data_IF_431001929633
#
_entry.id   IF_431001929633
#
_cell.length_a   1.000
_cell.length_b   1.000
_cell.length_c   1.000
_cell.angle_alpha   90.00
_cell.angle_beta   90.00
_cell.angle_gamma   90.00
#
_symmetry.space_group_name_H-M   'P 1'
#
loop_
_entity.id
_entity.type
_entity.pdbx_description
1 polymer ?
#
# COMPACT_ATOMS: atom_id res chain seq x y z
N UNK A 1 11.13 2.38 -46.34
CA UNK A 1 10.38 3.25 -46.13
C UNK A 1 10.42 4.45 -44.72
N UNK A 2 10.88 5.50 -44.96
CA UNK A 2 11.37 5.67 -43.32
C UNK A 2 10.16 5.86 -42.95
N UNK A 3 10.75 5.47 -41.41
CA UNK A 3 9.92 5.44 -40.27
C UNK A 3 9.70 6.28 -39.63
N UNK A 4 8.80 7.03 -39.32
CA UNK A 4 8.50 7.69 -38.28
C UNK A 4 8.49 8.04 -36.94
N UNK A 5 8.71 8.92 -36.24
CA UNK A 5 9.09 9.01 -35.22
C UNK A 5 8.15 8.24 -34.11
N UNK A 6 6.98 8.22 -34.18
CA UNK A 6 5.83 7.71 -33.69
C UNK A 6 5.70 6.29 -33.64
N UNK A 7 6.27 5.25 -34.89
CA UNK A 7 6.41 4.35 -35.04
C UNK A 7 8.03 3.90 -34.69
N UNK A 8 8.68 4.37 -34.60
CA UNK A 8 9.95 4.20 -33.95
C UNK A 8 9.68 4.09 -32.25
N UNK A 9 9.01 4.62 -31.76
CA UNK A 9 8.59 4.89 -30.30
C UNK A 9 7.59 3.61 -30.02
N UNK A 10 6.59 3.41 -30.92
CA UNK A 10 5.68 2.24 -30.63
C UNK A 10 6.78 0.94 -30.58
N UNK A 11 7.46 1.01 -31.75
CA UNK A 11 8.37 -0.55 -32.11
C UNK A 11 9.21 -0.37 -30.80
N UNK A 12 10.10 0.43 -29.89
CA UNK A 12 10.55 0.55 -28.78
C UNK A 12 10.17 0.22 -27.61
N UNK A 13 8.60 0.72 -27.61
CA UNK A 13 7.77 -0.22 -26.54
C UNK A 13 7.26 -1.38 -26.74
N UNK A 14 7.53 -1.88 -28.01
CA UNK A 14 6.93 -3.33 -28.41
C UNK A 14 8.25 -4.06 -27.63
N UNK A 15 9.84 -3.76 -28.20
CA UNK A 15 10.53 -4.68 -27.51
C UNK A 15 10.90 -4.40 -25.82
N UNK A 16 10.28 -3.73 -25.33
CA UNK A 16 10.51 -3.99 -23.54
C UNK A 16 9.00 -4.72 -23.08
N UNK A 17 8.39 -4.71 -23.58
CA UNK A 17 7.07 -5.77 -23.76
C UNK A 17 7.49 -7.17 -23.90
N UNK A 18 8.44 -7.30 -25.14
CA UNK A 18 9.04 -8.96 -26.00
C UNK A 18 9.91 -9.00 -25.61
N UNK A 19 10.41 -9.99 -25.36
CA UNK A 19 11.79 -10.52 -24.44
C UNK A 19 13.06 -10.41 -25.75
N UNK A 20 12.87 -9.80 -26.81
CA UNK A 20 13.75 -9.93 -27.71
C UNK A 20 14.77 -8.78 -27.66
N UNK A 21 15.28 -8.49 -26.06
CA UNK A 21 16.52 -7.65 -25.76
C UNK A 21 17.18 -7.18 -25.99
N UNK A 22 18.59 -7.92 -27.00
CA UNK A 22 19.77 -8.06 -27.72
C UNK A 22 19.27 -7.45 -29.37
N UNK A 23 18.14 -7.63 -29.71
CA UNK A 23 17.80 -6.70 -30.83
C UNK A 23 16.93 -5.38 -30.49
N UNK A 24 16.47 -5.34 -29.52
CA UNK A 24 15.96 -4.04 -29.24
C UNK A 24 16.70 -3.25 -28.68
N UNK A 25 18.36 -3.01 -28.37
CA UNK A 25 19.06 -2.56 -27.73
C UNK A 25 19.96 -2.38 -29.26
N UNK A 26 20.24 -3.15 -30.03
CA UNK A 26 20.35 -2.48 -31.12
C UNK A 26 19.82 -1.26 -32.21
N UNK A 27 18.58 -1.71 -31.85
CA UNK A 27 17.14 -1.19 -32.72
C UNK A 27 17.47 0.72 -31.75
N UNK A 28 17.75 0.43 -30.71
CA UNK A 28 17.61 1.45 -29.62
C UNK A 28 18.65 2.44 -29.97
N UNK A 29 19.99 2.29 -30.68
CA UNK A 29 21.03 2.97 -30.79
C UNK A 29 20.60 3.20 -32.36
N UNK A 30 20.23 2.60 -33.08
CA UNK A 30 19.89 3.43 -34.46
C UNK A 30 18.57 4.19 -33.98
N UNK A 31 17.53 4.62 -33.23
CA UNK A 31 16.36 4.70 -33.39
C UNK A 31 16.91 6.47 -32.74
N UNK A 32 18.30 5.99 -31.91
CA UNK A 32 18.46 7.56 -30.65
C UNK A 32 19.56 8.11 -31.53
N UNK A 33 20.80 7.37 -32.87
CA UNK A 33 20.79 8.19 -33.92
C UNK A 33 20.45 9.66 -34.96
N UNK A 34 19.08 8.77 -34.87
CA UNK A 34 17.94 9.53 -35.38
C UNK A 34 17.15 10.91 -34.79
N UNK A 35 16.92 10.29 -33.37
CA UNK A 35 16.05 11.10 -32.35
C UNK A 35 16.98 11.15 -30.93
N UNK A 36 17.94 11.90 -31.49
CA UNK A 36 18.34 11.88 -29.73
C UNK A 36 18.06 12.79 -28.77
N UNK A 37 16.99 13.87 -29.21
CA UNK A 37 16.68 15.36 -28.11
C UNK A 37 14.83 14.57 -28.43
N UNK A 38 14.46 13.22 -28.25
CA UNK A 38 12.99 13.02 -28.20
C UNK A 38 13.08 12.08 -26.85
N UNK A 39 12.34 12.53 -26.25
CA UNK A 39 12.22 11.53 -24.80
C UNK A 39 11.62 10.56 -24.70
N UNK A 40 10.40 10.45 -25.50
CA UNK A 40 10.05 9.07 -25.72
C UNK A 40 11.16 7.98 -26.25
N UNK A 41 11.88 8.24 -27.04
CA UNK A 41 12.91 7.80 -27.95
C UNK A 41 14.14 7.37 -26.65
N UNK A 42 14.00 8.33 -26.33
CA UNK A 42 15.72 8.38 -25.22
C UNK A 42 15.08 7.37 -23.54
N UNK A 43 14.01 7.98 -23.24
CA UNK A 43 13.60 7.04 -21.83
C UNK A 43 13.27 5.18 -22.21
N UNK A 44 12.41 5.00 -23.64
CA UNK A 44 12.54 3.81 -23.77
C UNK A 44 13.89 2.72 -24.36
N UNK A 45 14.65 3.99 -24.82
CA UNK A 45 15.85 3.13 -24.95
C UNK A 45 16.54 2.77 -23.99
N UNK A 46 16.60 3.82 -22.77
CA UNK A 46 17.11 3.16 -20.90
C UNK A 46 16.32 2.23 -20.69
N UNK A 47 14.87 2.09 -21.01
CA UNK A 47 14.33 1.01 -20.41
C UNK A 47 15.10 -0.50 -20.68
N UNK A 48 14.85 -0.79 -22.19
CA UNK A 48 15.39 -1.71 -22.62
C UNK A 48 16.43 -2.18 -22.63
N UNK A 49 17.77 -1.26 -21.93
CA UNK A 49 19.19 -1.52 -21.63
C UNK A 49 18.80 -1.75 -20.43
N UNK A 50 18.05 -1.12 -19.04
CA UNK A 50 18.00 -1.64 -17.52
C UNK A 50 16.95 -3.35 -17.65
N UNK A 51 16.17 -3.28 -18.39
CA UNK A 51 15.29 -5.23 -18.45
C UNK A 51 16.45 -5.96 -19.33
N UNK A 52 17.33 -5.86 -19.65
CA UNK A 52 18.14 -6.73 -19.73
C UNK A 52 19.22 -7.36 -18.12
N UNK A 53 19.01 -6.75 -17.33
CA UNK A 53 19.79 -7.23 -16.15
C UNK A 53 20.91 -7.19 -16.09
N UNK A 54 21.84 -6.99 -16.82
CA UNK A 54 23.07 -7.49 -17.59
C UNK A 54 24.05 -5.99 -16.75
N UNK A 55 24.76 -6.14 -15.50
CA UNK A 55 25.72 -5.48 -15.50
C UNK A 55 26.67 -4.55 -16.02
N UNK A 56 26.91 -5.28 -17.28
CA UNK A 56 27.38 -4.43 -18.22
C UNK A 56 26.61 -3.54 -19.19
N UNK A 57 24.92 -3.39 -19.31
CA UNK A 57 24.72 -3.00 -19.93
C UNK A 57 24.02 -1.75 -19.21
N UNK A 58 24.15 -1.86 -17.74
CA UNK A 58 23.30 -0.63 -16.82
C UNK A 58 24.34 0.72 -16.85
N UNK A 59 25.63 0.96 -16.77
CA UNK A 59 26.27 1.71 -17.89
C UNK A 59 25.21 2.87 -18.33
N UNK A 60 25.09 2.19 -20.18
CA UNK A 60 23.92 2.56 -20.74
C UNK A 60 22.78 3.28 -20.38
N UNK A 61 22.25 2.65 -19.55
CA UNK A 61 20.57 2.40 -19.24
C UNK A 61 20.73 4.25 -18.41
N UNK A 62 21.35 3.81 -17.13
CA UNK A 62 21.45 5.40 -16.34
C UNK A 62 22.09 6.55 -17.21
N UNK A 63 23.30 6.66 -18.16
CA UNK A 63 23.31 7.62 -19.34
C UNK A 63 22.09 8.16 -19.90
N UNK A 64 21.10 6.80 -20.27
CA UNK A 64 19.96 6.92 -21.32
C UNK A 64 18.84 7.82 -20.19
N UNK A 65 18.45 7.26 -18.62
CA UNK A 65 17.81 8.04 -18.14
C UNK A 65 17.92 9.33 -17.60
N UNK A 66 19.68 9.53 -17.76
CA UNK A 66 19.70 11.06 -16.93
C UNK A 66 19.20 11.96 -17.69
N UNK A 67 19.51 11.56 -18.98
CA UNK A 67 19.07 12.61 -20.11
C UNK A 67 17.27 12.32 -20.77
N UNK A 68 16.75 10.97 -20.06
CA UNK A 68 15.84 11.22 -19.88
C UNK A 68 15.20 12.69 -18.78
N UNK A 69 16.21 12.23 -18.12
CA UNK A 69 15.42 13.59 -16.78
C UNK A 69 15.23 15.18 -17.55
N UNK A 70 15.94 15.39 -18.13
CA UNK A 70 16.62 16.34 -19.29
C UNK A 70 15.77 16.64 -20.22
N UNK A 71 14.97 15.76 -20.45
CA UNK A 71 14.27 15.99 -21.50
C UNK A 71 12.71 15.82 -20.89
N UNK A 72 12.18 15.49 -19.53
CA UNK A 72 11.38 15.47 -18.88
C UNK A 72 9.91 16.52 -19.34
N UNK A 73 10.42 17.50 -19.68
CA UNK A 73 8.89 18.70 -20.03
C UNK A 73 7.97 18.26 -21.12
N UNK A 74 8.99 17.68 -21.96
CA UNK A 74 8.28 16.94 -22.84
C UNK A 74 8.07 15.60 -23.12
N UNK A 75 7.64 14.67 -21.63
CA UNK A 75 7.01 13.97 -21.09
C UNK A 75 5.48 14.35 -21.67
N UNK A 76 4.50 13.55 -22.29
CA UNK A 76 3.32 13.72 -22.23
C UNK A 76 2.30 12.14 -21.18
N UNK A 77 3.20 11.11 -20.93
CA UNK A 77 2.53 10.15 -20.33
C UNK A 77 2.63 10.35 -19.26
N UNK A 78 1.29 10.39 -18.44
CA UNK A 78 1.17 10.67 -16.95
C UNK A 78 1.71 9.56 -16.14
N UNK A 79 1.99 8.19 -16.79
CA UNK A 79 2.65 7.39 -16.10
C UNK A 79 4.26 7.54 -15.90
N UNK A 80 4.63 8.00 -16.19
CA UNK A 80 6.57 8.23 -16.24
C UNK A 80 6.49 9.85 -15.64
N UNK A 81 7.49 9.58 -15.12
CA UNK A 81 7.46 11.27 -14.03
C UNK A 81 9.10 10.88 -13.47
N UNK A 82 9.70 11.87 -13.30
CA UNK A 82 11.22 11.80 -12.64
C UNK A 82 11.13 11.02 -11.83
N UNK A 83 10.16 10.37 -10.63
CA UNK A 83 10.26 9.72 -9.53
C UNK A 83 10.81 7.90 -10.27
N UNK A 84 9.87 7.83 -11.78
CA UNK A 84 9.67 6.70 -12.19
C UNK A 84 11.20 6.05 -12.69
N UNK A 85 11.49 7.66 -13.51
CA UNK A 85 12.95 7.38 -14.16
C UNK A 85 13.83 7.42 -12.78
N UNK A 86 14.32 7.93 -11.60
CA UNK A 86 15.16 8.18 -10.33
C UNK A 86 14.90 6.46 -10.07
N UNK A 87 13.66 6.10 -10.15
CA UNK A 87 13.82 4.75 -9.15
C UNK A 87 14.56 3.46 -10.52
N UNK A 88 14.31 3.82 -11.81
CA UNK A 88 15.04 3.00 -12.71
C UNK A 88 16.49 3.15 -12.55
N UNK A 89 17.03 4.43 -12.49
CA UNK A 89 18.50 4.31 -12.23
C UNK A 89 19.26 3.97 -11.13
N UNK A 90 18.52 3.89 -9.97
CA UNK A 90 18.53 3.01 -8.32
C UNK A 90 18.43 1.96 -8.83
N UNK A 91 17.63 0.70 -9.65
CA UNK A 91 17.71 -0.52 -10.11
C UNK A 91 19.35 -1.10 -10.52
N UNK A 92 19.53 0.15 -11.28
CA UNK A 92 20.45 -0.07 -12.40
C UNK A 92 21.82 0.01 -11.69
N UNK A 93 22.00 0.94 -10.81
CA UNK A 93 23.07 0.62 -9.62
C UNK A 93 22.69 -0.60 -8.80
N UNK A 94 21.78 -1.04 -8.49
CA UNK A 94 21.67 -2.06 -7.97
C UNK A 94 22.55 -3.29 -8.02
N UNK A 95 21.97 -3.13 -9.66
CA UNK A 95 22.53 -4.63 -10.67
C UNK A 95 24.38 -4.37 -11.08
N UNK A 96 24.59 -3.17 -10.79
CA UNK A 96 25.87 -2.76 -10.84
C UNK A 96 26.66 -3.55 -9.27
N UNK A 97 26.23 -4.08 -8.53
CA UNK A 97 26.05 -3.74 -7.07
C UNK A 97 26.59 -2.64 -6.43
N UNK A 98 26.11 -1.31 -6.37
CA UNK A 98 26.35 -0.23 -6.58
C UNK A 98 24.73 0.42 -5.48
N UNK A 99 25.40 -0.43 -4.24
CA UNK A 99 23.89 -0.47 -3.54
C UNK A 99 24.12 1.35 -2.19
N UNK A 100 25.07 1.98 -2.41
CA UNK A 100 25.66 3.34 -2.04
C UNK A 100 24.58 4.32 -2.40
N UNK A 101 25.33 4.20 -4.04
CA UNK A 101 24.51 4.85 -4.99
C UNK A 101 22.98 5.00 -5.11
N UNK A 102 22.51 3.64 -5.16
CA UNK A 102 20.90 3.40 -5.35
C UNK A 102 20.21 3.98 -3.88
N UNK A 103 20.75 4.21 -2.88
CA UNK A 103 20.18 4.34 -1.76
C UNK A 103 20.13 6.10 -1.38
N UNK A 104 21.37 6.32 -1.80
CA UNK A 104 21.06 8.14 -2.52
C UNK A 104 20.14 8.69 -2.93
N UNK A 105 20.18 7.80 -4.29
CA UNK A 105 19.17 8.37 -4.83
C UNK A 105 17.66 7.78 -4.58
N UNK A 106 17.52 6.92 -4.00
CA UNK A 106 16.28 6.75 -3.17
C UNK A 106 15.79 7.50 -2.01
N UNK A 107 16.48 7.74 -1.29
CA UNK A 107 16.58 8.99 -0.22
C UNK A 107 15.95 10.40 -1.19
N UNK A 108 16.92 11.11 -1.82
CA UNK A 108 16.88 11.67 -2.63
C UNK A 108 15.10 12.04 -3.44
N UNK A 109 14.80 10.84 -3.52
CA UNK A 109 13.33 10.49 -4.30
C UNK A 109 12.30 10.05 -3.31
N UNK A 110 12.50 10.17 -2.14
CA UNK A 110 11.77 9.58 -0.78
C UNK A 110 10.23 10.35 -0.74
N UNK A 111 9.79 10.93 -1.73
CA UNK A 111 8.54 11.75 -1.55
C UNK A 111 7.66 10.82 -0.36
N UNK A 112 6.90 11.04 0.48
CA UNK A 112 5.87 10.51 1.69
C UNK A 112 6.53 9.00 1.90
N UNK A 113 8.02 8.94 1.59
CA UNK A 113 8.01 7.52 2.61
C UNK A 113 8.12 6.68 1.43
N UNK A 114 7.73 6.71 0.42
CA UNK A 114 7.35 5.77 -0.79
C UNK A 114 8.77 4.94 -1.36
N UNK A 115 9.98 4.79 -0.47
CA UNK A 115 10.87 3.94 -1.22
C UNK A 115 11.45 3.87 0.24
N UNK A 116 10.35 3.45 1.19
CA UNK A 116 10.95 3.52 3.12
C UNK A 116 11.67 1.96 2.31
N UNK A 117 10.47 1.36 1.83
CA UNK A 117 10.42 -0.23 1.64
C UNK A 117 12.17 -1.01 0.95
N UNK A 118 12.18 -0.09 -0.65
CA UNK A 118 13.49 -0.69 -1.00
C UNK A 118 14.86 0.22 -0.49
N UNK A 119 14.40 1.12 0.33
CA UNK A 119 15.79 1.71 1.49
C UNK A 119 16.17 0.55 2.13
N UNK A 120 15.22 0.53 3.02
CA UNK A 120 15.32 -0.85 3.85
C UNK A 120 15.72 -2.06 4.00
N UNK A 121 15.05 -2.42 2.55
CA UNK A 121 15.71 -3.92 2.06
C UNK A 121 17.46 -3.56 1.73
N UNK A 122 17.17 -2.64 1.35
CA UNK A 122 19.13 -2.15 0.37
C UNK A 122 20.04 -2.15 1.86
N UNK A 123 19.65 -1.60 3.18
CA UNK A 123 20.53 -1.33 4.11
C UNK A 123 20.42 -2.43 4.88
N UNK A 124 19.30 -3.31 4.57
CA UNK A 124 19.54 -4.73 5.68
C UNK A 124 20.56 -5.75 5.15
N UNK A 125 20.90 -5.19 4.33
CA UNK A 125 22.10 -6.47 3.54
C UNK A 125 23.22 -5.98 3.83
N UNK A 126 23.84 -5.32 4.75
CA UNK A 126 25.32 -4.52 5.50
C UNK A 126 24.26 -4.57 6.87
N UNK A 127 24.98 -5.72 8.00
CA UNK A 127 24.88 -5.45 9.42
C UNK A 127 25.19 -4.33 9.61
N UNK A 128 26.21 -3.96 9.54
CA UNK A 128 26.11 -1.88 10.10
C UNK A 128 25.21 -1.08 10.17
N UNK A 129 24.25 -1.54 9.21
CA UNK A 129 23.44 -0.70 8.86
C UNK A 129 21.65 -1.16 9.01
N UNK A 130 21.90 -1.95 10.15
CA UNK A 130 20.61 -2.88 10.61
C UNK A 130 19.69 -2.55 11.49
N UNK A 131 20.35 -1.37 12.08
CA UNK A 131 19.46 -0.16 12.93
C UNK A 131 18.89 0.65 12.27
N UNK A 132 19.26 1.16 11.33
CA UNK A 132 18.60 2.53 9.75
C UNK A 132 18.14 1.44 9.05
N UNK A 133 17.81 0.48 8.54
CA UNK A 133 17.52 -0.67 7.76
C UNK A 133 15.97 -0.67 8.50
N UNK A 134 15.90 -1.20 9.59
CA UNK A 134 14.70 -1.81 10.85
C UNK A 134 13.77 0.12 10.51
N UNK A 135 14.10 1.25 11.09
CA UNK A 135 13.64 2.44 10.88
C UNK A 135 12.71 2.39 9.46
N UNK A 136 13.62 2.49 8.86
CA UNK A 136 12.56 2.39 7.04
C UNK A 136 11.57 1.48 6.74
N UNK A 137 11.80 0.04 7.24
CA UNK A 137 11.47 -1.27 7.38
C UNK A 137 9.87 -0.49 8.46
N UNK A 138 10.22 -0.35 9.05
CA UNK A 138 9.36 0.25 10.20
C UNK A 138 7.78 1.10 10.18
N UNK A 139 8.50 2.07 9.19
CA UNK A 139 7.74 2.95 8.55
C UNK A 139 7.01 2.75 6.98
N UNK A 140 8.07 2.01 6.42
CA UNK A 140 7.07 0.98 5.09
C UNK A 140 6.14 0.03 5.54
N UNK A 141 6.42 -0.67 6.65
CA UNK A 141 5.14 -1.50 7.14
C UNK A 141 4.14 -0.79 8.04
N UNK A 142 3.83 0.32 8.44
CA UNK A 142 2.98 0.84 9.10
C UNK A 142 2.18 1.59 7.72
N UNK A 143 3.38 2.21 6.75
CA UNK A 143 2.39 3.07 5.62
C UNK A 143 1.54 1.78 4.59
N UNK A 144 1.90 0.22 4.48
CA UNK A 144 1.72 -0.60 3.72
C UNK A 144 0.70 -1.18 4.03
N UNK A 145 0.26 -1.29 5.98
CA UNK A 145 -0.84 -1.59 6.44
C UNK A 145 -2.11 -1.11 6.63
N UNK A 146 -1.48 0.84 6.94
CA UNK A 146 -2.46 1.59 6.26
C UNK A 146 -3.34 1.62 4.77
N UNK A 147 -2.33 1.35 3.92
CA UNK A 147 -2.89 0.98 2.60
C UNK A 147 -3.69 -0.03 2.47
N UNK A 148 -3.36 -1.05 3.03
CA UNK A 148 -4.31 -2.81 2.57
C UNK A 148 -5.53 -2.80 3.35
N UNK A 149 -5.40 -1.53 5.00
CA UNK A 149 -6.53 -1.79 5.05
C UNK A 149 -7.52 -0.69 4.31
N UNK A 150 -7.38 -0.26 3.78
CA UNK A 150 -8.22 0.90 3.03
C UNK A 150 -8.76 -0.35 1.32
N UNK A 151 -7.52 -0.93 0.78
CA UNK A 151 -7.97 -1.81 0.02
C UNK A 151 -8.92 -2.70 0.06
N UNK A 152 -8.38 -3.04 1.42
CA UNK A 152 -9.54 -4.27 1.66
C UNK A 152 -10.95 -3.95 1.83
N UNK A 153 -11.12 -2.27 2.90
CA UNK A 153 -12.65 -2.18 2.56
C UNK A 153 -13.28 -1.38 1.24
N UNK A 154 -12.30 -1.11 0.70
CA UNK A 154 -12.37 -0.58 -0.83
C UNK A 154 -13.23 -2.30 -1.35
N UNK A 155 -12.41 -3.25 -1.07
CA UNK A 155 -13.25 -4.83 -1.85
C UNK A 155 -14.00 -5.02 -0.87
N UNK A 156 -14.45 -4.78 0.63
CA UNK A 156 -15.54 -4.99 1.14
C UNK A 156 -16.65 -4.57 0.12
N UNK A 157 -16.84 -2.78 -0.07
CA UNK A 157 -17.27 -2.34 -0.17
C UNK A 157 -18.58 -2.74 -2.08
N UNK A 158 -16.93 -2.75 -2.62
CA UNK A 158 -17.45 -3.50 -4.17
C UNK A 158 -17.93 -4.69 -4.07
N UNK A 159 -17.70 -5.70 -3.34
CA UNK A 159 -18.32 -7.19 -2.63
C UNK A 159 -20.13 -6.70 -2.16
N UNK A 160 -20.12 -5.91 -1.63
CA UNK A 160 -21.37 -5.69 -0.99
C UNK A 160 -22.24 -5.12 -2.04
N UNK A 161 -21.98 -4.44 -2.91
CA UNK A 161 -22.73 -4.07 -4.07
C UNK A 161 -23.19 -5.35 -4.81
N UNK A 162 -22.03 -5.70 -5.21
CA UNK A 162 -22.25 -7.05 -6.08
C UNK A 162 -23.24 -7.94 -5.30
N UNK A 163 -23.48 -8.22 -3.69
CA UNK A 163 -23.95 -8.68 -2.68
C UNK A 163 -23.19 -9.97 -2.54
N UNK A 164 -22.08 -10.31 -2.73
CA UNK A 164 -21.39 -11.14 -2.47
C UNK A 164 -21.26 -11.61 -0.89
N UNK A 165 -22.00 -11.74 -0.04
CA UNK A 165 -21.43 -11.76 1.25
C UNK A 165 -20.31 -12.62 2.01
N UNK A 166 -20.52 -13.62 0.67
CA UNK A 166 -19.24 -14.43 1.47
C UNK A 166 -17.90 -13.89 0.79
N UNK A 167 -17.72 -12.76 0.16
CA UNK A 167 -16.05 -12.50 0.01
C UNK A 167 -15.89 -11.38 0.81
N UNK A 168 -16.98 -10.45 1.34
CA UNK A 168 -17.06 -9.71 1.93
C UNK A 168 -16.56 -10.03 3.60
N UNK A 169 -17.54 -11.39 3.87
CA UNK A 169 -16.42 -11.68 4.70
C UNK A 169 -15.16 -12.07 5.06
N UNK A 170 -14.86 -12.87 4.26
CA UNK A 170 -13.37 -13.29 4.18
C UNK A 170 -12.72 -12.44 4.10
N UNK A 171 -12.79 -11.29 3.38
CA UNK A 171 -11.68 -10.35 3.00
C UNK A 171 -11.78 -9.58 4.19
N UNK A 172 -12.86 -9.14 5.11
CA UNK A 172 -12.88 -8.45 6.61
C UNK A 172 -11.90 -9.50 7.50
N UNK A 173 -12.49 -10.72 7.00
CA UNK A 173 -11.69 -11.57 8.10
C UNK A 173 -10.60 -11.80 8.43
N UNK A 174 -9.67 -11.30 7.26
CA UNK A 174 -8.42 -12.17 6.63
C UNK A 174 -7.56 -10.31 7.16
N UNK A 175 -8.05 -9.15 6.69
CA UNK A 175 -7.87 -8.25 7.46
C UNK A 175 -7.89 -7.94 8.63
N UNK A 176 -8.57 -8.27 9.79
CA UNK A 176 -8.76 -7.98 10.83
C UNK A 176 -7.87 -9.21 12.09
N UNK A 177 -7.77 -10.38 11.00
CA UNK A 177 -6.51 -11.27 11.56
C UNK A 177 -5.19 -10.95 11.56
N UNK A 178 -4.90 -9.99 10.33
CA UNK A 178 -3.25 -9.62 9.79
C UNK A 178 -3.44 -8.64 10.64
N UNK A 179 -4.34 -7.47 11.18
CA UNK A 179 -4.18 -6.47 12.50
C UNK A 179 -4.03 -7.26 13.36
N UNK A 180 -5.02 -8.39 13.73
CA UNK A 180 -4.51 -8.81 15.28
C UNK A 180 -3.11 -9.73 15.08
N UNK A 181 -2.71 -9.95 14.43
CA UNK A 181 -1.10 -10.54 14.29
C UNK A 181 0.13 -9.79 14.27
N UNK A 182 -0.10 -8.21 13.61
CA UNK A 182 0.72 -7.22 13.94
C UNK A 182 1.00 -6.96 15.32
N UNK A 183 0.23 -6.80 15.98
CA UNK A 183 0.19 -6.18 17.27
C UNK A 183 -0.01 -6.88 18.27
N UNK A 184 0.70 -6.21 19.74
CA UNK A 184 0.72 -6.52 20.94
C UNK A 184 -0.91 -6.36 21.44
N UNK A 185 -1.12 -7.25 22.16
CA UNK A 185 -3.07 -7.43 22.50
C UNK A 185 -2.74 -6.37 23.78
N UNK A 186 -1.92 -6.05 24.22
CA UNK A 186 -2.20 -5.18 25.75
C UNK A 186 -2.35 -3.67 25.50
N UNK A 187 -1.90 -3.41 24.35
CA UNK A 187 -1.77 -2.17 23.74
C UNK A 187 -2.26 -1.53 23.00
N UNK A 188 -3.26 -0.45 23.57
CA UNK A 188 -4.57 0.48 22.70
C UNK A 188 -3.93 1.00 21.61
N UNK A 189 -3.89 0.64 20.29
CA UNK A 189 -4.23 1.36 19.16
C UNK A 189 -5.09 1.93 17.83
N UNK A 190 -4.68 2.40 16.73
CA UNK A 190 -5.67 2.67 15.77
C UNK A 190 -6.13 1.44 15.27
N UNK A 191 -5.37 0.11 15.35
CA UNK A 191 -6.08 -0.75 15.24
C UNK A 191 -7.63 -1.55 15.69
N UNK A 192 -7.70 -1.28 17.45
CA UNK A 192 -8.42 -1.50 18.05
C UNK A 192 -9.86 -0.60 18.02
N UNK A 193 -9.59 0.58 17.14
CA UNK A 193 -10.40 1.24 16.56
C UNK A 193 -11.14 1.28 15.28
N UNK A 194 -10.04 0.76 14.16
CA UNK A 194 -10.74 -0.23 13.01
C UNK A 194 -11.22 -1.36 13.05
N UNK A 195 -10.71 -2.40 14.10
CA UNK A 195 -12.07 -3.34 14.41
C UNK A 195 -13.42 -3.33 14.75
N UNK A 196 -13.43 -1.98 15.71
CA UNK A 196 -14.75 -2.02 15.71
C UNK A 196 -15.53 -1.54 14.49
N UNK A 197 -15.37 -0.91 13.69
CA UNK A 197 -15.64 -1.09 12.04
C UNK A 197 -15.41 -2.41 10.83
N UNK A 198 -14.67 -3.39 11.50
CA UNK A 198 -14.81 -4.43 10.99
C UNK A 198 -15.43 -5.60 11.17
N UNK A 199 -15.86 -5.59 12.97
CA UNK A 199 -16.85 -6.22 13.10
C UNK A 199 -18.52 -6.07 12.87
N UNK A 200 -18.51 -4.79 13.22
CA UNK A 200 -19.56 -4.77 12.23
C UNK A 200 -20.49 -4.77 11.24
N UNK A 201 -19.26 -4.89 10.61
CA UNK A 201 -19.39 -5.07 8.92
C UNK A 201 -19.75 -6.91 9.06
N UNK A 202 -19.35 -7.58 9.80
CA UNK A 202 -19.48 -9.12 10.09
C UNK A 202 -20.48 -9.53 10.57
N UNK A 203 -21.31 -8.39 11.57
CA UNK A 203 -22.29 -8.74 11.67
C UNK A 203 -23.27 -8.13 10.77
N UNK A 204 -23.15 -7.27 9.81
CA UNK A 204 -24.32 -7.23 8.79
C UNK A 204 -24.30 -8.58 7.78
N UNK A 205 -23.13 -8.82 7.93
CA UNK A 205 -22.51 -10.16 6.77
C UNK A 205 -23.41 -11.22 7.22
N UNK A 206 -23.40 -11.40 8.84
CA UNK A 206 -24.33 -12.72 9.56
C UNK A 206 -25.66 -12.57 9.10
N UNK A 207 -26.26 -11.02 8.99
CA UNK A 207 -27.79 -10.98 8.98
C UNK A 207 -28.30 -11.17 7.95
N UNK A 208 -27.22 -10.61 6.85
CA UNK A 208 -27.17 -11.48 5.16
C UNK A 208 -28.09 -12.54 5.10
N UNK A 209 -27.34 -13.58 6.12
CA UNK A 209 -27.09 -14.95 5.66
C UNK A 209 -28.08 -15.70 7.11
N UNK A 210 -28.78 -14.61 7.76
CA UNK A 210 -29.86 -15.33 8.85
C UNK A 210 -29.21 -15.40 9.94
N UNK A 211 -27.83 -15.58 10.09
CA UNK A 211 -27.35 -15.97 11.45
C UNK A 211 -27.24 -14.95 12.52
N UNK A 212 -28.35 -14.38 13.58
CA UNK A 212 -28.53 -13.26 14.40
C UNK A 212 -28.05 -13.73 15.42
N UNK A 213 -27.29 -14.55 15.91
CA UNK A 213 -26.46 -15.45 16.73
C UNK A 213 -24.73 -15.21 16.26
N UNK A 214 -24.43 -15.25 15.12
CA UNK A 214 -23.05 -15.01 14.78
C UNK A 214 -22.89 -13.26 15.02
N UNK A 215 -24.02 -12.76 14.61
CA UNK A 215 -24.09 -10.88 14.29
C UNK A 215 -24.03 -10.57 15.86
N UNK A 216 -24.73 -11.08 16.94
CA UNK A 216 -24.67 -11.10 18.22
C UNK A 216 -23.14 -10.59 18.65
N UNK A 217 -22.76 -11.75 18.56
CA UNK A 217 -21.04 -12.15 18.75
C UNK A 217 -20.18 -11.18 18.36
N UNK A 218 -20.30 -10.72 17.03
CA UNK A 218 -19.61 -9.38 16.04
C UNK A 218 -20.21 -7.90 16.99
N UNK A 219 -21.15 -7.95 16.96
CA UNK A 219 -21.64 -6.95 17.65
C UNK A 219 -21.09 -6.79 19.26
N UNK A 220 -21.34 -7.78 19.78
CA UNK A 220 -20.23 -7.84 20.89
C UNK A 220 -19.00 -7.50 21.56
N UNK A 221 -17.95 -8.10 20.05
CA UNK A 221 -16.60 -7.66 19.99
C UNK A 221 -16.53 -6.41 19.14
N UNK A 222 -17.55 -5.88 18.71
CA UNK A 222 -17.55 -4.11 18.12
C UNK A 222 -17.62 -3.58 19.49
N UNK A 223 -18.70 -3.77 20.12
CA UNK A 223 -18.83 -2.95 21.69
C UNK A 223 -17.25 -3.35 22.70
N UNK A 224 -16.71 -4.36 22.87
CA UNK A 224 -16.07 -4.28 23.71
C UNK A 224 -14.55 -3.27 23.52
N UNK A 225 -13.86 -3.94 21.25
CA UNK A 225 -13.43 -3.22 21.43
C UNK A 225 -13.68 -1.41 21.06
N UNK A 226 -14.57 -0.59 21.38
CA UNK A 226 -15.11 0.43 21.22
C UNK A 226 -14.89 1.07 22.34
N UNK A 227 -14.95 0.07 23.86
CA UNK A 227 -14.98 0.84 24.93
C UNK A 227 -13.67 0.71 25.19
N UNK A 228 -12.95 -0.50 25.03
CA UNK A 228 -11.32 -0.38 25.31
C UNK A 228 -10.63 0.92 24.73
N UNK A 229 -10.62 0.99 23.08
CA UNK A 229 -10.19 2.34 22.41
C UNK A 229 -11.22 4.07 22.95
N UNK A 230 -11.86 3.44 23.67
CA UNK A 230 -12.59 5.03 24.20
C UNK A 230 -12.22 5.63 25.21
N UNK A 231 -11.84 4.41 26.35
CA UNK A 231 -11.33 4.19 27.86
C UNK A 231 -9.85 5.56 27.39
N UNK A 232 -9.04 4.89 26.26
CA UNK A 232 -7.97 5.53 26.53
C UNK A 232 -7.36 5.69 24.80
N UNK A 233 -7.90 6.67 24.32
CA UNK A 233 -8.06 6.98 22.48
C UNK A 233 -6.75 7.21 22.52
N UNK A 234 -6.09 6.11 21.68
CA UNK A 234 -4.68 6.38 20.41
C UNK A 234 -4.71 6.11 19.44
N UNK A 235 -4.54 7.25 18.63
CA UNK A 235 -4.42 7.33 17.21
C UNK A 235 -3.39 7.00 16.39
N UNK A 236 -2.36 6.05 17.00
CA UNK A 236 -1.11 5.91 17.01
C UNK A 236 -0.96 4.34 15.99
N UNK A 237 -0.88 4.50 15.21
CA UNK A 237 -0.77 2.82 14.09
C UNK A 237 0.54 2.69 14.78
N UNK A 238 1.29 2.85 15.17
CA UNK A 238 2.99 2.11 15.46
C UNK A 238 3.18 1.99 16.92
N UNK A 239 2.07 2.18 17.61
CA UNK A 239 1.55 1.98 19.17
C UNK A 239 1.55 0.45 19.53
N UNK A 240 2.38 -0.22 19.97
CA UNK A 240 2.18 -1.49 19.86
C UNK A 240 2.69 -2.67 18.81
N UNK A 241 2.84 -2.05 18.11
CA UNK A 241 2.75 -3.00 16.64
C UNK A 241 4.21 -3.49 17.32
N UNK A 242 4.37 -5.10 16.48
CA UNK A 242 5.24 -6.16 17.07
C UNK A 242 6.83 -5.61 16.37
N UNK A 243 6.69 -5.02 14.87
CA UNK A 243 7.76 -5.19 14.61
C UNK A 243 8.48 -3.71 13.89
N UNK A 244 7.63 -2.94 15.35
CA UNK A 244 7.94 -1.34 14.85
C UNK A 244 9.15 -0.86 15.46
N UNK A 245 10.54 -0.57 15.12
CA UNK A 245 11.47 -0.06 15.76
C UNK A 245 12.19 1.68 15.19
N UNK A 246 11.22 2.15 14.96
CA UNK A 246 11.37 3.71 14.77
C UNK A 246 10.89 4.44 16.08
N UNK A 247 11.64 5.68 16.44
CA UNK A 247 11.19 6.32 17.40
C UNK A 247 9.64 7.49 16.84
N UNK A 248 9.83 7.79 15.48
CA UNK A 248 8.63 8.52 15.12
C UNK A 248 7.56 7.68 15.75
N UNK A 249 6.31 8.55 15.26
CA UNK A 249 5.13 8.14 15.67
C UNK A 249 4.29 8.40 14.40
N UNK A 250 3.77 6.65 14.18
CA UNK A 250 2.62 7.00 13.22
C UNK A 250 1.21 7.17 13.54
N UNK A 251 0.71 8.23 13.17
CA UNK A 251 -0.93 8.52 12.93
C UNK A 251 -1.73 8.11 12.41
N UNK A 252 -2.68 7.57 12.49
CA UNK A 252 -3.78 7.21 10.93
C UNK A 252 -5.27 7.57 11.92
N UNK A 253 -5.77 8.72 11.17
CA UNK A 253 -7.08 9.27 11.27
C UNK A 253 -8.15 8.40 10.48
N UNK A 254 -9.15 8.66 11.10
CA UNK A 254 -10.36 8.45 9.92
C UNK A 254 -11.65 9.62 10.19
N UNK A 255 -12.83 9.49 9.74
CA UNK A 255 -14.16 10.67 9.80
C UNK A 255 -15.76 9.59 10.04
N UNK A 256 -15.07 8.87 10.90
CA UNK A 256 -16.61 7.57 11.13
C UNK A 256 -16.60 8.12 12.82
N UNK A 257 -16.24 9.29 13.14
CA UNK A 257 -16.82 10.00 14.28
C UNK A 257 -15.92 10.05 15.58
N UNK A 258 -16.13 11.11 16.52
CA UNK A 258 -15.61 10.99 17.39
C UNK A 258 -15.03 10.03 18.31
N UNK A 259 -15.87 9.23 18.36
CA UNK A 259 -15.73 7.79 19.77
C UNK A 259 -15.72 6.59 18.36
N UNK A 260 -14.92 5.40 18.72
CA UNK A 260 -14.86 4.54 18.37
C UNK A 260 -16.55 4.03 18.38
N UNK A 261 -17.47 3.88 19.46
CA UNK A 261 -18.78 3.53 19.50
C UNK A 261 -19.79 4.45 18.79
N UNK A 262 -19.22 5.34 17.72
CA UNK A 262 -20.22 6.00 17.17
C UNK A 262 -19.74 5.60 15.46
N UNK A 263 -18.90 4.39 15.18
CA UNK A 263 -18.61 3.85 13.91
C UNK A 263 -19.53 3.00 14.26
N UNK A 264 -19.95 1.89 15.12
CA UNK A 264 -21.01 1.06 14.97
C UNK A 264 -22.26 1.77 14.43
N UNK A 265 -22.73 2.96 14.84
CA UNK A 265 -24.00 3.80 14.91
C UNK A 265 -23.92 3.85 13.10
N UNK A 266 -22.89 4.19 13.08
CA UNK A 266 -22.43 4.86 11.51
C UNK A 266 -23.00 3.81 10.19
N UNK A 267 -22.20 2.89 10.96
CA UNK A 267 -22.58 1.79 9.90
C UNK A 267 -23.33 0.80 9.72
N UNK A 268 -24.22 0.83 10.87
CA UNK A 268 -25.65 0.64 11.17
C UNK A 268 -26.55 1.09 10.55
N UNK A 269 -26.73 2.64 10.45
CA UNK A 269 -27.36 3.58 9.86
C UNK A 269 -27.34 3.55 8.37
N UNK A 270 -25.78 3.12 7.23
CA UNK A 270 -25.83 3.02 6.27
C UNK A 270 -25.98 1.39 5.67
N UNK A 271 -26.23 0.82 6.57
CA UNK A 271 -26.87 -0.71 6.13
C UNK A 271 -28.59 -1.10 5.98
N UNK A 272 -28.03 -1.99 4.61
CA UNK A 272 -29.47 -2.41 4.23
C UNK A 272 -30.27 -3.54 5.33
N UNK A 273 -29.41 -3.54 6.48
CA UNK A 273 -30.16 -4.46 7.70
C UNK A 273 -30.18 -3.65 8.92
N UNK A 274 -30.35 -2.30 8.76
CA UNK A 274 -30.17 -1.44 9.85
C UNK A 274 -31.52 -2.13 10.88
N UNK A 275 -32.25 -2.51 10.59
CA UNK A 275 -33.07 -2.65 11.32
C UNK A 275 -33.30 -3.93 12.15
N UNK A 276 -32.42 -4.33 12.14
CA UNK A 276 -32.07 -6.30 12.12
C UNK A 276 -30.85 -6.02 12.95
N UNK A 277 -30.09 -5.23 12.37
CA UNK A 277 -28.91 -4.85 13.05
C UNK A 277 -29.42 -4.01 14.39
N UNK A 278 -30.29 -2.90 14.36
CA UNK A 278 -30.50 -2.29 15.35
C UNK A 278 -30.71 -2.83 16.73
N UNK A 279 -31.75 -4.16 16.65
CA UNK A 279 -32.12 -5.04 17.49
C UNK A 279 -31.54 -5.92 18.24
N UNK A 280 -30.69 -6.25 17.32
CA UNK A 280 -29.93 -7.05 18.21
C UNK A 280 -28.32 -6.37 18.85
N UNK A 281 -27.87 -5.05 18.67
CA UNK A 281 -27.19 -3.93 19.27
C UNK A 281 -28.14 -3.87 20.30
N UNK A 282 -29.25 -3.49 20.16
CA UNK A 282 -30.13 -2.68 21.91
C UNK A 282 -29.78 -4.36 22.94
N UNK A 283 -29.69 -5.27 22.43
CA UNK A 283 -29.84 -6.54 23.58
C UNK A 283 -28.28 -6.70 23.56
N UNK A 284 -27.29 -6.41 22.60
CA UNK A 284 -26.47 -6.61 23.49
C UNK A 284 -25.64 -5.76 24.65
N UNK A 285 -26.23 -4.46 24.48
CA UNK A 285 -26.01 -2.91 25.41
C UNK A 285 -27.25 -3.40 26.42
N UNK A 286 -28.19 -4.35 26.59
CA UNK A 286 -29.31 -4.43 27.78
C UNK A 286 -28.60 -5.56 28.18
N UNK A 287 -28.04 -6.48 27.69
CA UNK A 287 -27.02 -7.61 28.22
C UNK A 287 -25.90 -7.54 29.15
N UNK A 288 -25.13 -6.17 28.45
CA UNK A 288 -23.92 -6.17 28.92
C UNK A 288 -23.45 -4.55 29.72
N UNK A 289 -24.72 -4.14 29.70
CA UNK A 289 -24.38 -2.96 30.63
C UNK A 289 -24.80 -3.26 32.07
N UNK A 290 -25.51 -4.05 32.56
CA UNK A 290 -25.78 -4.49 34.07
C UNK A 290 -24.66 -5.07 34.52
N UNK A 291 -23.07 -4.91 33.81
CA UNK A 291 -22.04 -5.42 34.72
C UNK A 291 -21.42 -4.42 35.59
N UNK A 292 -21.78 -3.27 35.00
CA UNK A 292 -20.88 -1.74 36.01
C UNK A 292 -21.77 -1.61 37.43
N UNK A 293 -22.12 -2.76 38.03
CA UNK A 293 -22.61 -2.11 39.86
C UNK A 293 -21.92 -4.07 40.26
N UNK A 294 -20.73 -3.98 40.73
CA UNK A 294 -20.40 -4.82 41.88
C UNK A 294 -18.93 -4.22 42.43
#
# INVERSE_FOLDING_TARGET
KKITMGQAVQKLQNYCLDKGQQEGMRYAETVLQKYPNCFEVVYHSAHIYALSMDAKCMPRAVELYERALELIDQNEEDQINASTIQNGIAQCYCCMNRTDDAIEILKKNNFEGKNNYRIGLLLSRDKKKTKEALQYLSDALCRSYGELYNICIGYANAYGHMKDVNRVRDIVLWLQKTGSELRKPDVVNWMDRGDVGLFTILAETDISQRNEQGAYQWLLRAKESAEKFDAAPCYRLDAGMKFYHNDDKATSYDDMGETAKEIIEKIMKDSSEEKALRRIWKKVCEETGGKEKV
#
